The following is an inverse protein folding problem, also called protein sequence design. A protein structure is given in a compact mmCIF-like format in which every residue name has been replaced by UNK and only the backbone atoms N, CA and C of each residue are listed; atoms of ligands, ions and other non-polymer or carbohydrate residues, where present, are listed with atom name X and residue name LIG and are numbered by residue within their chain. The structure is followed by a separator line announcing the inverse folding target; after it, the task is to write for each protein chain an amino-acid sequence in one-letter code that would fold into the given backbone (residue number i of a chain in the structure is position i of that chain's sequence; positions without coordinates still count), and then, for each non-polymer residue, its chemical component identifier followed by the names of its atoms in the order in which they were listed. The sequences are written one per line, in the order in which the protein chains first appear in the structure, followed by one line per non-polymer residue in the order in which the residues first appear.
data_IF_119508544304
#
_entry.id   IF_119508544304
#
_cell.length_a   1.000
_cell.length_b   1.000
_cell.length_c   1.000
_cell.angle_alpha   90.00
_cell.angle_beta   90.00
_cell.angle_gamma   90.00
#
_symmetry.space_group_name_H-M   'P 1'
#
loop_
_entity.id
_entity.type
_entity.pdbx_description
1 polymer ?
#
# COMPACT_ATOMS: atom_id res chain seq x y z
N UNK A 1 7.67 -8.35 -20.98
CA UNK A 1 6.51 -9.38 -20.88
C UNK A 1 6.48 -10.38 -21.88
N UNK A 2 6.89 -9.67 -23.19
CA UNK A 2 6.86 -10.29 -24.58
C UNK A 2 8.22 -11.36 -24.66
N UNK A 3 9.13 -11.03 -24.52
CA UNK A 3 10.55 -12.02 -24.40
C UNK A 3 10.14 -13.29 -23.16
N UNK A 4 9.22 -13.11 -22.59
CA UNK A 4 9.03 -14.47 -21.59
C UNK A 4 7.76 -15.05 -21.66
N UNK A 5 7.03 -14.80 -23.06
CA UNK A 5 5.79 -15.75 -23.04
C UNK A 5 4.55 -15.43 -22.39
N UNK A 6 4.92 -14.20 -21.52
CA UNK A 6 3.89 -14.60 -20.52
C UNK A 6 1.92 -14.40 -20.91
N UNK A 7 1.00 -15.18 -20.07
CA UNK A 7 -0.10 -15.27 -20.64
C UNK A 7 -0.89 -14.03 -21.26
N UNK A 8 -1.19 -13.62 -21.88
CA UNK A 8 -1.88 -12.44 -22.42
C UNK A 8 -3.09 -12.28 -21.10
N UNK A 9 -3.97 -12.59 -20.42
CA UNK A 9 -4.60 -12.78 -19.40
C UNK A 9 -3.67 -12.22 -17.79
N UNK A 10 -2.07 -12.36 -17.76
CA UNK A 10 -1.74 -11.72 -16.84
C UNK A 10 -1.18 -10.30 -17.15
N UNK A 11 -0.78 -10.42 -18.84
CA UNK A 11 -0.22 -9.10 -19.26
C UNK A 11 -1.43 -7.89 -19.52
N UNK A 12 -2.55 -8.44 -19.79
CA UNK A 12 -3.86 -7.29 -19.24
C UNK A 12 -4.23 -6.84 -18.03
N UNK A 13 -3.85 -8.00 -17.01
CA UNK A 13 -3.86 -7.52 -15.62
C UNK A 13 -2.83 -6.75 -14.98
N UNK A 14 -1.28 -6.82 -15.37
CA UNK A 14 -0.12 -5.92 -15.07
C UNK A 14 -0.60 -4.48 -15.31
N UNK A 15 -0.88 -4.25 -16.86
CA UNK A 15 -1.40 -3.39 -17.56
C UNK A 15 -2.76 -2.68 -16.89
N UNK A 16 -3.63 -2.94 -16.11
CA UNK A 16 -4.94 -2.85 -15.63
C UNK A 16 -3.92 -1.93 -14.64
N UNK A 17 -3.49 -3.06 -13.52
CA UNK A 17 -1.96 -2.83 -12.34
C UNK A 17 -1.69 -1.09 -12.92
N UNK A 18 -0.98 -0.95 -14.07
CA UNK A 18 -0.46 0.35 -13.99
C UNK A 18 -1.07 1.10 -14.51
N UNK A 19 -2.58 1.39 -15.20
CA UNK A 19 -3.56 2.48 -15.68
C UNK A 19 -3.92 3.08 -14.40
N UNK A 20 -4.36 1.86 -13.64
CA UNK A 20 -4.72 2.45 -12.19
C UNK A 20 -3.93 3.37 -10.81
N UNK A 21 -2.76 2.50 -11.07
CA UNK A 21 -1.97 3.42 -10.31
C UNK A 21 -1.47 4.26 -10.65
N UNK A 22 -1.26 4.41 -11.80
CA UNK A 22 -0.86 5.92 -12.89
C UNK A 22 -2.28 6.89 -12.35
N UNK A 23 -3.42 6.60 -12.52
CA UNK A 23 -4.36 7.25 -12.68
C UNK A 23 -4.59 8.11 -11.21
N UNK A 24 -4.67 7.32 -10.24
CA UNK A 24 -4.60 7.25 -8.79
C UNK A 24 -3.50 8.43 -8.24
N UNK A 25 -2.49 8.92 -9.06
CA UNK A 25 -0.99 9.57 -9.07
C UNK A 25 -0.20 9.02 -8.04
N UNK A 26 -0.36 7.50 -7.48
CA UNK A 26 0.31 7.06 -6.79
C UNK A 26 2.22 6.06 -7.49
N UNK A 27 1.72 6.24 -8.75
CA UNK A 27 3.14 6.30 -9.68
C UNK A 27 3.18 7.81 -10.43
N UNK A 28 3.31 8.58 -9.95
CA UNK A 28 4.28 9.85 -10.94
C UNK A 28 5.52 9.60 -11.49
N UNK A 29 5.66 9.56 -12.88
CA UNK A 29 6.81 9.95 -14.00
C UNK A 29 8.54 9.82 -12.97
N UNK A 30 8.79 8.58 -12.66
CA UNK A 30 9.98 8.46 -11.78
C UNK A 30 10.23 7.43 -10.83
N UNK A 31 8.73 6.79 -10.48
CA UNK A 31 8.53 5.44 -9.37
C UNK A 31 7.92 5.48 -8.85
N UNK A 32 7.52 4.57 -7.79
CA UNK A 32 6.90 3.84 -6.83
C UNK A 32 7.00 4.62 -5.75
N UNK A 33 5.82 5.39 -5.07
CA UNK A 33 5.84 6.14 -3.62
C UNK A 33 6.48 5.34 -2.47
N UNK A 34 6.64 3.83 -2.88
CA UNK A 34 7.72 3.05 -1.99
C UNK A 34 9.08 3.77 -2.19
N UNK A 35 9.55 3.80 -3.44
CA UNK A 35 10.53 4.02 -4.30
C UNK A 35 11.02 5.77 -3.45
N UNK A 36 10.07 6.33 -3.89
CA UNK A 36 10.02 7.76 -3.68
C UNK A 36 10.32 8.18 -2.26
N UNK A 37 10.02 7.66 -1.21
CA UNK A 37 9.99 7.58 0.00
C UNK A 37 11.56 6.76 0.58
N UNK A 38 11.54 5.57 0.06
CA UNK A 38 12.94 5.36 0.26
C UNK A 38 14.01 6.37 -0.03
N UNK A 39 14.20 6.95 -0.89
CA UNK A 39 15.48 8.14 -0.89
C UNK A 39 15.38 9.18 -0.45
N UNK A 40 14.62 9.27 0.51
CA UNK A 40 14.26 10.47 1.44
C UNK A 40 15.23 9.95 2.94
N UNK A 41 15.93 10.97 3.44
CA UNK A 41 16.56 11.13 4.44
C UNK A 41 15.75 10.56 5.63
N UNK A 42 15.75 9.46 6.98
CA UNK A 42 15.31 9.32 7.75
C UNK A 42 13.82 10.09 8.27
N UNK A 43 14.63 11.46 8.57
CA UNK A 43 14.19 11.93 9.06
C UNK A 43 12.60 12.58 8.77
N UNK A 44 13.00 12.66 7.33
CA UNK A 44 11.90 13.62 6.25
C UNK A 44 11.07 12.48 6.32
N UNK A 45 11.26 10.95 5.84
CA UNK A 45 10.81 9.68 5.73
C UNK A 45 9.70 9.81 6.50
N UNK A 46 9.99 9.76 8.27
CA UNK A 46 9.48 9.42 8.86
C UNK A 46 7.94 10.79 8.98
N UNK A 47 8.23 12.45 9.18
CA UNK A 47 7.73 13.34 8.92
C UNK A 47 6.72 13.56 8.19
N UNK A 48 6.53 12.95 6.79
CA UNK A 48 6.41 13.21 5.48
C UNK A 48 4.91 11.61 5.86
N UNK A 49 5.35 10.50 6.68
CA UNK A 49 4.86 9.13 6.73
C UNK A 49 4.21 9.42 7.76
N UNK A 50 4.34 10.14 8.64
CA UNK A 50 3.42 10.53 9.99
C UNK A 50 2.14 11.17 9.61
N UNK A 51 2.30 12.69 8.61
CA UNK A 51 1.40 13.39 7.92
C UNK A 51 0.20 12.27 7.34
N UNK A 52 1.23 11.82 6.52
CA UNK A 52 0.10 10.82 5.36
C UNK A 52 -0.53 9.47 6.53
N UNK A 53 -0.23 8.87 6.90
CA UNK A 53 -0.51 7.88 7.59
C UNK A 53 -1.39 8.09 8.81
N UNK A 54 -0.76 8.94 9.91
CA UNK A 54 -1.56 9.27 11.24
C UNK A 54 -2.56 9.54 11.29
N UNK A 55 -3.03 10.28 10.01
CA UNK A 55 -4.98 10.26 10.25
C UNK A 55 -5.69 9.26 10.02
N UNK A 56 -5.16 8.25 9.51
CA UNK A 56 -5.39 6.64 9.29
C UNK A 56 -5.40 5.72 10.66
N UNK A 57 -4.02 6.18 10.91
CA UNK A 57 -4.19 5.11 11.98
C UNK A 57 -5.14 6.02 13.25
N UNK A 58 -5.31 6.74 13.23
CA UNK A 58 -6.01 7.27 14.55
C UNK A 58 -7.26 6.53 14.68
N UNK A 59 -7.89 7.00 12.94
CA UNK A 59 -8.98 6.42 13.00
C UNK A 59 -9.39 4.95 13.56
N UNK A 60 -8.31 4.22 13.60
CA UNK A 60 -8.67 2.58 14.00
C UNK A 60 -8.37 2.37 15.04
N UNK A 61 -9.77 1.97 15.57
CA UNK A 61 -10.18 2.16 17.11
C UNK A 61 -8.75 1.20 18.34
N UNK A 62 -8.19 0.40 17.62
CA UNK A 62 -6.99 -0.78 18.09
C UNK A 62 -5.88 0.52 18.86
N UNK A 63 -5.71 1.33 17.91
CA UNK A 63 -4.76 1.94 17.70
C UNK A 63 -4.94 3.69 18.65
N UNK A 64 -5.68 3.61 18.95
CA UNK A 64 -6.75 4.77 19.82
C UNK A 64 -5.66 5.29 21.26
N UNK A 65 -5.21 4.14 21.76
CA UNK A 65 -4.85 3.55 22.91
C UNK A 65 -3.15 3.58 23.17
N UNK A 66 -2.84 3.78 21.80
CA UNK A 66 -1.21 3.45 21.63
C UNK A 66 -0.40 4.84 21.98
N UNK A 67 0.59 4.59 22.79
CA UNK A 67 1.58 6.04 22.51
C UNK A 67 2.04 6.84 21.41
N UNK A 68 2.04 8.08 21.12
CA UNK A 68 2.57 8.37 19.93
C UNK A 68 4.00 7.78 19.05
N UNK A 69 4.78 7.61 20.34
CA UNK A 69 6.23 6.63 19.64
C UNK A 69 5.52 5.47 19.16
N UNK A 70 5.02 4.54 19.52
CA UNK A 70 4.51 3.07 19.28
C UNK A 70 3.60 3.40 17.92
N UNK A 71 2.92 4.22 17.51
CA UNK A 71 2.40 5.23 16.28
C UNK A 71 3.27 5.77 15.13
N UNK A 72 4.11 5.95 15.73
CA UNK A 72 5.81 6.79 15.06
C UNK A 72 6.58 5.42 14.12
N UNK A 73 6.75 4.51 14.79
CA UNK A 73 7.66 3.54 15.04
C UNK A 73 6.56 1.97 13.87
N UNK A 74 5.63 2.32 14.04
CA UNK A 74 4.36 1.59 12.91
C UNK A 74 4.84 2.42 11.80
N UNK A 75 4.42 3.36 11.70
CA UNK A 75 4.16 4.31 10.26
C UNK A 75 5.69 4.13 9.55
N UNK A 76 6.58 4.18 9.77
CA UNK A 76 8.17 3.85 9.34
C UNK A 76 8.19 2.12 8.97
N UNK A 77 7.52 1.62 9.51
CA UNK A 77 7.58 0.18 9.06
C UNK A 77 6.17 -0.34 7.90
N UNK A 78 5.50 0.39 8.01
CA UNK A 78 4.09 0.24 6.87
C UNK A 78 4.73 0.58 5.60
N UNK A 79 3.98 -0.60 4.42
CA UNK A 79 4.33 -0.09 2.96
C UNK A 79 2.96 -0.13 2.70
N UNK A 80 3.45 0.97 1.07
CA UNK A 80 1.50 1.18 0.57
C UNK A 80 1.28 0.40 0.12
N UNK A 81 0.28 -0.20 -0.33
CA UNK A 81 0.12 -1.39 -1.26
C UNK A 81 -1.09 -0.97 -2.10
N UNK A 82 -1.25 -1.11 -3.44
CA UNK A 82 -2.43 -0.90 -4.34
C UNK A 82 -2.64 -2.47 -4.92
N UNK A 83 -4.08 -2.43 -4.49
CA UNK A 83 -4.47 -3.52 -5.10
C UNK A 83 -5.44 -2.76 -6.71
N UNK A 84 -6.20 -3.68 -7.28
CA UNK A 84 -7.21 -3.68 -8.48
C UNK A 84 -8.78 -4.59 -8.18
N UNK A 85 -9.45 -3.32 -9.01
CA UNK A 85 -10.86 -4.49 -8.78
C UNK A 85 -10.40 -5.69 -8.89
N UNK A 86 -11.12 -6.36 -8.07
CA UNK A 86 -11.19 -7.67 -8.13
C UNK A 86 -9.85 -8.56 -7.90
N UNK A 87 -8.64 -8.08 -7.52
CA UNK A 87 -7.39 -8.49 -6.86
C UNK A 87 -8.00 -9.23 -5.89
N UNK A 88 -7.82 -10.56 -5.13
CA UNK A 88 -7.87 -11.05 -3.81
C UNK A 88 -6.71 -10.58 -3.08
N UNK A 89 -6.74 -10.25 -1.63
CA UNK A 89 -6.12 -9.61 -0.88
C UNK A 89 -5.47 -11.00 -0.16
N UNK A 90 -6.33 -11.68 0.73
CA UNK A 90 -6.37 -12.72 1.53
C UNK A 90 -7.34 -14.10 1.00
N UNK A 91 -6.80 -15.33 1.52
CA UNK A 91 -7.67 -15.89 0.99
C UNK A 91 -8.32 -17.10 2.48
N UNK A 92 -9.05 -17.62 2.77
CA UNK A 92 -9.34 -18.76 4.00
C UNK A 92 -8.60 -19.68 3.47
N UNK A 93 -7.90 -19.67 4.71
CA UNK A 93 -6.84 -21.26 4.90
C UNK A 93 -5.53 -20.94 4.81
N UNK A 94 -5.40 -19.64 4.17
CA UNK A 94 -3.74 -18.92 4.36
C UNK A 94 -3.47 -18.97 5.31
N UNK A 95 -2.22 -18.80 6.04
CA UNK A 95 -1.72 -18.07 7.24
C UNK A 95 -1.51 -16.86 6.94
N UNK A 96 -1.81 -16.10 7.47
CA UNK A 96 -1.83 -14.89 7.77
C UNK A 96 -0.74 -13.87 8.74
N UNK A 97 0.49 -13.56 7.42
CA UNK A 97 1.63 -12.88 8.39
C UNK A 97 1.58 -11.22 8.41
N UNK A 98 0.82 -10.91 7.50
CA UNK A 98 0.34 -9.25 7.45
C UNK A 98 -0.90 -9.08 8.30
N UNK A 99 -1.19 -7.57 8.35
CA UNK A 99 -2.13 -6.97 8.63
C UNK A 99 -1.94 -5.71 7.57
N UNK A 100 -3.35 -5.46 7.09
CA UNK A 100 -3.74 -4.40 6.32
C UNK A 100 -4.37 -3.06 6.67
N UNK A 101 -4.72 -2.23 6.78
CA UNK A 101 -5.03 -0.82 6.63
C UNK A 101 -5.79 -0.64 5.61
N UNK A 102 -7.22 -0.22 5.26
CA UNK A 102 -7.58 0.46 4.14
C UNK A 102 -7.69 2.19 4.12
N UNK A 103 -6.75 2.66 3.63
CA UNK A 103 -6.46 3.61 3.63
C UNK A 103 -7.65 4.62 2.75
N UNK A 104 -7.87 3.69 1.60
CA UNK A 104 -8.97 4.30 0.39
C UNK A 104 -9.48 3.24 -0.11
N UNK A 105 -10.66 3.03 -0.84
CA UNK A 105 -11.40 1.98 -1.70
C UNK A 105 -12.72 1.42 -0.88
N UNK A 106 -12.77 0.04 -0.86
CA UNK A 106 -13.57 -0.73 -0.01
C UNK A 106 -13.22 -1.95 -0.50
N UNK A 107 -13.65 -3.11 0.16
CA UNK A 107 -13.45 -4.75 0.45
C UNK A 107 -14.66 -5.16 0.37
N UNK A 108 -14.74 -6.34 0.05
CA UNK A 108 -15.79 -7.30 0.12
C UNK A 108 -15.19 -8.71 0.62
N UNK A 109 -16.04 -9.15 1.52
CA UNK A 109 -15.69 -10.51 1.98
C UNK A 109 -16.19 -11.85 1.79
N UNK A 110 -15.79 -12.51 0.81
CA UNK A 110 -16.57 -13.51 0.39
C UNK A 110 -16.37 -14.95 0.73
#
# INVERSE_FOLDING_TARGET
MRHHKVPRAMQRRVQRWYDYSWSRGRIQGGGDINTALGLLPDKLRTELALHVNLLTLKKVSIFKECQPEFLHDLVLKMKAYIFTPGDLICRKGEVAREMFIIADGILEVI
#
